data_IF_716817612403
#
_entry.id   IF_716817612403
#
_cell.length_a   1.000
_cell.length_b   1.000
_cell.length_c   1.000
_cell.angle_alpha   90.00
_cell.angle_beta   90.00
_cell.angle_gamma   90.00
#
_symmetry.space_group_name_H-M   'P 1'
#
loop_
_entity.id
_entity.type
_entity.pdbx_description
1 polymer ?
#
# COMPACT_ATOMS: atom_id res chain seq x y z
N UNK A 1 -3.17 17.15 -9.95
CA UNK A 1 -5.01 17.09 -9.66
C UNK A 1 -5.74 18.28 -11.19
N UNK A 2 -6.95 17.75 -11.82
CA UNK A 2 -7.11 18.63 -12.71
C UNK A 2 -8.59 18.60 -12.12
N UNK A 3 -9.05 18.89 -13.02
CA UNK A 3 -11.25 18.98 -13.21
C UNK A 3 -11.44 19.33 -14.40
N UNK A 4 -12.36 18.73 -14.60
CA UNK A 4 -13.39 18.89 -15.92
C UNK A 4 -14.84 19.27 -15.12
N UNK A 5 -15.41 20.03 -16.31
CA UNK A 5 -17.22 20.64 -16.13
C UNK A 5 -18.22 19.65 -16.26
N UNK A 6 -19.40 19.41 -15.85
CA UNK A 6 -20.56 19.11 -16.43
C UNK A 6 -20.82 19.86 -17.20
N UNK A 7 -21.89 19.46 -17.92
CA UNK A 7 -23.03 20.39 -18.20
C UNK A 7 -23.58 21.44 -17.80
N UNK A 8 -23.99 21.23 -15.98
CA UNK A 8 -25.24 22.15 -15.28
C UNK A 8 -23.66 22.93 -14.19
N UNK A 9 -22.43 22.86 -15.04
CA UNK A 9 -21.15 23.62 -14.51
C UNK A 9 -20.38 22.85 -13.14
N UNK A 10 -20.98 21.64 -12.64
CA UNK A 10 -20.20 21.04 -11.38
C UNK A 10 -18.85 20.83 -11.68
N UNK A 11 -17.70 20.82 -10.78
CA UNK A 11 -16.38 20.70 -11.26
C UNK A 11 -16.18 18.99 -10.49
N UNK A 12 -15.74 18.52 -11.79
CA UNK A 12 -15.47 16.84 -11.46
C UNK A 12 -13.77 16.40 -11.48
N UNK A 13 -13.11 15.96 -9.86
CA UNK A 13 -11.92 15.54 -9.70
C UNK A 13 -11.46 14.73 -11.27
N UNK A 14 -10.31 15.42 -11.82
CA UNK A 14 -9.35 13.77 -12.14
C UNK A 14 -8.17 14.04 -11.71
N UNK A 15 -7.67 12.75 -11.30
CA UNK A 15 -6.36 12.22 -10.79
C UNK A 15 -5.47 11.44 -11.75
N UNK A 16 -4.78 12.26 -11.98
CA UNK A 16 -3.73 11.57 -12.87
C UNK A 16 -2.94 11.07 -11.62
N UNK A 17 -2.31 9.53 -11.86
CA UNK A 17 -1.43 8.96 -11.27
C UNK A 17 -0.60 7.79 -11.85
N UNK A 18 0.85 8.05 -11.63
CA UNK A 18 1.34 6.58 -11.90
C UNK A 18 1.48 5.34 -10.55
N UNK A 19 0.95 4.42 -10.98
CA UNK A 19 0.50 3.39 -9.75
C UNK A 19 1.23 1.86 -10.48
N UNK A 20 2.05 1.63 -8.95
CA UNK A 20 3.28 0.21 -9.73
C UNK A 20 3.27 -0.51 -8.38
N UNK A 21 3.87 -1.50 -8.86
CA UNK A 21 4.15 -2.63 -7.88
C UNK A 21 5.36 -3.38 -8.45
N UNK A 22 6.21 -3.77 -7.30
CA UNK A 22 7.35 -4.44 -7.51
C UNK A 22 7.42 -5.94 -6.27
N UNK A 23 7.98 -6.69 -7.23
CA UNK A 23 8.48 -8.11 -6.83
C UNK A 23 9.64 -7.81 -6.74
N UNK A 24 10.73 -8.28 -5.64
CA UNK A 24 11.94 -7.87 -5.44
C UNK A 24 12.42 -9.61 -4.60
N UNK A 25 13.54 -10.12 -5.15
CA UNK A 25 14.30 -11.23 -4.17
C UNK A 25 15.51 -10.88 -3.87
N UNK A 26 15.59 -11.19 -2.62
CA UNK A 26 17.02 -11.21 -1.99
C UNK A 26 17.61 -12.53 -2.39
N UNK A 27 18.41 -12.84 -3.46
CA UNK A 27 19.50 -13.78 -3.26
C UNK A 27 20.86 -13.50 -3.17
N UNK A 28 21.94 -13.77 -2.06
CA UNK A 28 22.94 -13.89 -1.63
C UNK A 28 22.96 -12.99 -1.10
N UNK A 29 22.48 -11.99 -0.11
CA UNK A 29 22.50 -10.47 0.08
C UNK A 29 22.21 -9.62 -0.94
N UNK A 30 22.04 -9.81 -1.93
CA UNK A 30 21.82 -8.87 -3.10
C UNK A 30 20.40 -8.96 -3.12
N UNK A 31 19.74 -7.36 -2.91
CA UNK A 31 18.33 -7.72 -3.88
C UNK A 31 17.89 -7.46 -5.33
N UNK A 32 17.33 -8.07 -5.71
CA UNK A 32 17.58 -7.91 -7.53
C UNK A 32 15.46 -7.79 -7.89
N UNK A 33 15.36 -7.03 -8.67
CA UNK A 33 14.03 -6.99 -9.12
C UNK A 33 13.59 -8.02 -10.26
N UNK A 34 12.66 -8.89 -9.63
CA UNK A 34 12.21 -10.33 -10.85
C UNK A 34 11.28 -9.45 -11.41
N UNK A 35 10.38 -8.62 -10.60
CA UNK A 35 9.14 -8.49 -11.42
C UNK A 35 8.66 -6.78 -11.20
N UNK A 36 8.13 -6.12 -12.22
CA UNK A 36 7.61 -4.95 -11.90
C UNK A 36 6.81 -4.75 -12.85
N UNK A 37 5.78 -3.51 -12.57
CA UNK A 37 4.52 -3.07 -13.49
C UNK A 37 4.05 -1.70 -12.92
N UNK A 38 4.38 -0.88 -13.91
CA UNK A 38 3.91 0.63 -13.62
C UNK A 38 2.90 1.14 -14.55
N UNK A 39 1.78 1.17 -14.25
CA UNK A 39 0.71 2.26 -15.25
C UNK A 39 0.59 3.38 -14.85
N UNK A 40 -0.21 4.27 -15.89
CA UNK A 40 -0.37 5.66 -15.66
C UNK A 40 -1.88 5.40 -16.07
N UNK A 41 -3.06 6.06 -15.23
CA UNK A 41 -4.24 6.19 -14.90
C UNK A 41 -4.77 7.40 -14.75
N UNK A 42 -5.73 7.32 -14.94
CA UNK A 42 -6.43 8.78 -15.03
C UNK A 42 -7.49 8.15 -14.57
N UNK A 43 -8.17 8.78 -13.48
CA UNK A 43 -8.74 8.44 -12.14
C UNK A 43 -9.96 9.34 -12.27
N UNK A 44 -11.47 8.93 -12.59
CA UNK A 44 -12.45 10.56 -12.11
C UNK A 44 -13.96 9.54 -12.06
N UNK A 45 -14.95 10.39 -11.47
CA UNK A 45 -16.12 9.67 -11.83
C UNK A 45 -16.89 10.08 -12.57
N UNK A 46 -17.43 9.03 -13.62
CA UNK A 46 -17.48 9.29 -15.62
C UNK A 46 -19.13 9.53 -15.52
N UNK A 47 -19.73 8.86 -14.17
CA UNK A 47 -21.39 9.13 -14.53
C UNK A 47 -22.19 10.39 -14.91
N UNK A 48 -21.50 11.66 -14.39
CA UNK A 48 -22.09 12.79 -14.52
C UNK A 48 -22.05 13.15 -16.50
N UNK A 49 -21.13 11.89 -17.26
CA UNK A 49 -20.84 12.66 -18.70
C UNK A 49 -21.43 11.01 -19.66
N UNK A 50 -22.13 11.82 -21.11
CA UNK A 50 -22.32 10.85 -21.67
C UNK A 50 -21.40 9.39 -22.10
N UNK A 51 -21.80 8.84 -22.42
CA UNK A 51 -20.89 7.07 -21.96
C UNK A 51 -20.59 7.22 -23.53
N UNK A 52 -20.87 7.61 -24.67
CA UNK A 52 -19.77 7.94 -25.95
C UNK A 52 -18.77 9.43 -25.91
N UNK A 53 -18.55 10.18 -24.97
CA UNK A 53 -18.05 10.71 -24.55
C UNK A 53 -16.82 10.12 -23.83
N UNK A 54 -17.14 9.25 -22.74
CA UNK A 54 -16.44 8.62 -21.52
C UNK A 54 -15.69 8.32 -22.63
N UNK A 55 -16.49 7.14 -23.64
CA UNK A 55 -15.47 6.02 -24.72
C UNK A 55 -14.37 6.75 -25.21
N UNK A 56 -14.61 7.81 -25.97
CA UNK A 56 -13.57 8.53 -27.01
C UNK A 56 -12.71 9.40 -25.85
N UNK A 57 -13.24 9.89 -24.43
CA UNK A 57 -11.56 10.31 -23.90
C UNK A 57 -11.14 8.91 -23.54
N UNK A 58 -11.73 7.55 -23.48
CA UNK A 58 -10.65 6.54 -22.42
C UNK A 58 -9.29 6.51 -23.97
N UNK A 59 -10.62 6.37 -25.09
CA UNK A 59 -9.45 6.00 -26.19
C UNK A 59 -8.37 6.71 -26.71
N UNK A 60 -9.30 8.07 -26.84
CA UNK A 60 -7.86 9.51 -26.62
C UNK A 60 -6.91 9.39 -25.62
N UNK A 61 -7.07 8.61 -23.89
CA UNK A 61 -5.90 8.64 -23.31
C UNK A 61 -5.09 7.28 -23.54
N UNK A 62 -5.70 6.15 -24.21
CA UNK A 62 -4.95 4.79 -24.47
C UNK A 62 -3.99 5.13 -25.24
N UNK A 63 -4.10 5.98 -26.83
CA UNK A 63 -3.35 6.46 -27.88
C UNK A 63 -1.72 7.14 -26.94
N UNK A 64 -2.22 7.48 -25.91
CA UNK A 64 -0.40 8.41 -24.70
C UNK A 64 -0.46 7.87 -24.14
N UNK A 65 -0.84 6.29 -24.20
CA UNK A 65 -0.28 5.89 -23.08
C UNK A 65 -1.14 5.39 -21.44
N UNK A 66 -1.70 5.96 -21.02
CA UNK A 66 -2.74 6.04 -20.35
C UNK A 66 -3.61 5.48 -19.79
N UNK A 67 -4.66 4.42 -18.87
CA UNK A 67 -5.84 3.90 -18.48
C UNK A 67 -6.83 4.90 -17.99
N UNK A 68 -8.11 5.10 -18.46
CA UNK A 68 -9.13 5.22 -17.65
C UNK A 68 -9.64 4.84 -16.64
N UNK A 69 -9.65 4.90 -15.17
CA UNK A 69 -9.96 4.22 -14.20
C UNK A 69 -11.30 5.35 -14.13
N UNK A 70 -12.63 4.36 -14.12
CA UNK A 70 -13.80 5.08 -14.20
C UNK A 70 -14.04 5.16 -12.15
N UNK A 71 -14.01 6.01 -11.33
CA UNK A 71 -14.60 5.41 -10.03
C UNK A 71 -16.58 5.68 -9.78
N UNK A 72 -16.73 4.57 -9.26
CA UNK A 72 -18.01 4.27 -9.28
C UNK A 72 -18.74 5.63 -8.03
N UNK A 73 -19.59 6.19 -7.58
CA UNK A 73 -20.25 6.75 -6.86
C UNK A 73 -20.80 6.03 -5.80
N UNK A 74 -20.78 7.11 -4.52
CA UNK A 74 -20.87 7.22 -3.27
C UNK A 74 -22.48 6.67 -3.43
N UNK A 75 -22.34 5.45 -2.18
CA UNK A 75 -24.02 4.70 -2.60
C UNK A 75 -24.70 5.25 -2.35
N UNK A 76 -25.06 7.20 -1.53
CA UNK A 76 -26.15 7.44 -1.01
C UNK A 76 -26.45 8.76 -2.71
N UNK A 77 -25.64 8.56 -3.94
CA UNK A 77 -25.87 9.42 -5.09
C UNK A 77 -24.80 10.28 -5.77
N UNK A 78 -24.40 10.74 -6.64
CA UNK A 78 -23.48 11.87 -7.14
C UNK A 78 -23.69 12.90 -6.21
N UNK A 79 -23.04 13.03 -4.86
CA UNK A 79 -22.36 14.40 -4.53
C UNK A 79 -21.34 15.33 -5.05
N UNK A 80 -22.34 16.69 -5.75
CA UNK A 80 -21.39 17.37 -5.97
C UNK A 80 -19.79 18.23 -4.96
N UNK A 81 -20.18 17.57 -4.10
CA UNK A 81 -19.42 18.07 -3.16
C UNK A 81 -17.43 17.42 -3.94
N UNK A 82 -16.77 18.63 -3.92
CA UNK A 82 -15.73 18.12 -4.68
C UNK A 82 -14.77 17.15 -3.62
N UNK A 83 -14.82 17.77 -2.67
CA UNK A 83 -13.54 16.52 -2.03
C UNK A 83 -13.74 14.77 -1.40
N UNK A 84 -15.63 15.12 -1.37
CA UNK A 84 -15.82 13.70 -1.69
C UNK A 84 -15.51 12.84 -2.75
N UNK A 85 -15.57 13.76 -3.85
CA UNK A 85 -15.26 13.24 -5.32
C UNK A 85 -13.78 13.16 -5.44
N UNK A 86 -13.05 13.84 -5.25
CA UNK A 86 -11.87 13.93 -4.83
C UNK A 86 -10.70 12.91 -3.75
N UNK A 87 -11.65 12.34 -2.97
CA UNK A 87 -11.13 11.25 -1.97
C UNK A 87 -11.61 10.27 -2.52
N UNK A 88 -12.85 9.82 -3.14
CA UNK A 88 -13.07 8.89 -4.31
C UNK A 88 -12.28 8.24 -4.95
N UNK A 89 -11.71 9.51 -5.85
CA UNK A 89 -10.94 9.07 -7.41
C UNK A 89 -9.16 8.48 -6.63
N UNK A 90 -9.22 8.73 -5.68
CA UNK A 90 -7.91 8.70 -4.35
C UNK A 90 -7.99 7.47 -4.26
N UNK A 91 -9.53 7.04 -3.64
CA UNK A 91 -9.22 6.02 -2.86
C UNK A 91 -9.47 4.53 -4.28
N UNK A 92 -10.02 5.05 -5.35
CA UNK A 92 -10.16 3.93 -6.42
C UNK A 92 -8.37 3.70 -6.98
N UNK A 93 -7.78 4.85 -7.33
CA UNK A 93 -6.27 4.28 -7.53
C UNK A 93 -5.24 3.86 -6.63
N UNK A 94 -5.88 4.05 -4.92
CA UNK A 94 -5.06 2.68 -4.03
C UNK A 94 -5.46 1.53 -4.21
N UNK A 95 -6.63 1.71 -4.53
CA UNK A 95 -7.29 0.00 -4.62
C UNK A 95 -6.76 -0.56 -6.15
N UNK A 96 -7.24 0.36 -7.22
CA UNK A 96 -6.10 -0.36 -8.09
C UNK A 96 -4.48 -1.01 -7.45
N UNK A 97 -3.71 0.25 -6.88
CA UNK A 97 -2.50 0.15 -6.71
C UNK A 97 -2.32 -1.55 -6.03
N UNK A 98 -3.28 -1.87 -5.11
CA UNK A 98 -3.90 -2.82 -4.01
C UNK A 98 -3.70 -3.96 -5.34
N UNK A 99 -4.25 -4.02 -6.59
CA UNK A 99 -4.51 -4.69 -7.64
C UNK A 99 -3.44 -5.45 -8.13
N UNK A 100 -2.42 -4.64 -8.38
CA UNK A 100 -1.09 -4.62 -8.75
C UNK A 100 -0.16 -5.69 -8.01
N UNK A 101 -0.50 -5.33 -6.79
CA UNK A 101 0.39 -5.91 -5.87
C UNK A 101 0.00 -7.46 -5.72
N UNK A 102 -1.19 -7.32 -5.88
CA UNK A 102 -1.69 -8.21 -5.55
C UNK A 102 -1.43 -9.78 -6.62
N UNK A 103 -1.23 -9.34 -7.99
CA UNK A 103 -0.57 -9.78 -9.10
C UNK A 103 1.16 -10.21 -8.57
N UNK A 104 2.15 -8.97 -8.00
CA UNK A 104 3.11 -9.33 -7.55
C UNK A 104 2.82 -10.43 -6.32
N UNK A 105 2.10 -10.78 -5.87
CA UNK A 105 1.74 -11.63 -4.65
C UNK A 105 1.75 -13.43 -5.41
N UNK A 106 0.79 -13.07 -6.10
CA UNK A 106 0.25 -14.58 -7.29
C UNK A 106 1.76 -15.28 -7.60
N UNK A 107 2.69 -13.85 -8.53
CA UNK A 107 3.89 -14.57 -9.11
C UNK A 107 5.18 -15.06 -8.02
N UNK A 108 5.07 -14.61 -6.52
CA UNK A 108 6.13 -15.07 -5.85
C UNK A 108 5.97 -16.35 -5.33
N UNK A 109 4.77 -16.67 -5.31
CA UNK A 109 3.96 -18.29 -4.94
C UNK A 109 4.27 -18.26 -3.56
N UNK A 110 4.96 -19.41 -2.89
CA UNK A 110 4.61 -19.94 -1.40
C UNK A 110 6.41 -19.78 -1.13
N UNK A 111 7.04 -18.63 -1.20
CA UNK A 111 8.54 -18.08 -0.32
C UNK A 111 7.90 -17.22 0.48
N UNK A 112 8.45 -17.05 1.50
CA UNK A 112 8.51 -16.00 2.55
C UNK A 112 8.57 -14.76 1.68
N UNK A 113 7.38 -13.96 1.98
CA UNK A 113 7.34 -12.64 1.05
C UNK A 113 6.82 -11.55 2.68
N UNK A 114 7.34 -10.40 2.32
CA UNK A 114 7.37 -9.00 3.09
C UNK A 114 6.57 -7.82 2.50
N UNK A 115 5.69 -7.88 2.67
CA UNK A 115 4.50 -7.16 2.01
C UNK A 115 4.68 -5.31 2.83
N UNK A 116 4.58 -4.00 2.20
CA UNK A 116 4.64 -3.12 2.54
C UNK A 116 2.84 -2.30 2.78
N UNK A 117 2.33 -2.79 4.19
CA UNK A 117 0.87 -2.61 4.51
C UNK A 117 0.24 -3.46 5.02
N UNK A 118 -0.97 -3.25 5.26
CA UNK A 118 -2.07 -4.24 5.69
C UNK A 118 -2.05 -5.89 4.54
N UNK A 119 -2.70 -7.21 5.00
CA UNK A 119 -3.10 -8.12 3.68
C UNK A 119 -4.66 -8.41 3.91
N UNK A 120 -4.88 -7.71 4.49
CA UNK A 120 -6.48 -8.09 3.95
C UNK A 120 -7.11 -7.01 2.72
N UNK A 121 -6.59 -6.05 2.32
CA UNK A 121 -6.38 -5.32 0.91
C UNK A 121 -6.04 -6.37 0.02
N UNK A 122 -5.22 -7.09 0.23
CA UNK A 122 -4.70 -7.93 -0.81
C UNK A 122 -5.18 -9.58 -0.77
N UNK A 123 -5.90 -9.42 0.08
CA UNK A 123 -6.90 -10.77 -0.03
C UNK A 123 -7.07 -11.63 -1.54
N UNK A 124 -6.94 -12.76 -1.54
CA UNK A 124 -6.99 -13.13 -3.08
C UNK A 124 -5.62 -12.75 -3.73
N UNK A 125 -4.75 -12.27 -3.64
CA UNK A 125 -3.16 -12.53 -3.90
C UNK A 125 -2.18 -13.87 -3.49
N UNK A 126 -2.65 -14.41 -2.25
CA UNK A 126 -1.84 -15.54 -1.65
C UNK A 126 -3.00 -16.10 -1.05
N UNK A 127 -2.08 -17.56 -0.20
CA UNK A 127 -3.32 -18.90 0.16
C UNK A 127 -2.67 -18.43 1.62
N UNK A 128 -4.10 -18.27 2.29
CA UNK A 128 -3.66 -17.63 3.64
C UNK A 128 -3.06 -18.86 4.57
N UNK A 129 -3.42 -20.05 4.18
CA UNK A 129 -3.09 -21.31 5.16
C UNK A 129 -1.80 -21.64 4.59
N UNK A 130 -1.18 -21.37 3.26
CA UNK A 130 -0.25 -21.85 2.85
C UNK A 130 0.83 -21.04 2.52
N UNK A 131 0.66 -19.57 2.24
CA UNK A 131 1.67 -18.56 1.91
C UNK A 131 2.28 -18.30 3.31
N UNK A 132 3.62 -17.95 3.50
CA UNK A 132 4.18 -17.25 4.61
C UNK A 132 4.47 -16.08 4.15
N UNK A 133 3.45 -14.86 4.13
CA UNK A 133 3.20 -13.57 3.66
C UNK A 133 3.23 -12.91 4.77
N UNK A 134 3.79 -11.75 5.21
CA UNK A 134 3.69 -11.02 6.23
C UNK A 134 3.48 -9.43 5.84
N UNK A 135 2.63 -8.66 6.80
CA UNK A 135 2.35 -7.04 5.87
C UNK A 135 2.78 -6.66 7.67
N UNK A 136 3.57 -5.38 6.51
CA UNK A 136 4.10 -4.77 7.67
C UNK A 136 3.59 -3.13 7.48
N UNK A 137 3.23 -2.49 8.78
CA UNK A 137 2.07 -1.13 8.96
C UNK A 137 2.99 -0.19 9.93
N UNK A 138 3.14 1.30 8.87
CA UNK A 138 3.64 1.74 9.63
C UNK A 138 2.88 2.88 10.15
N UNK A 139 1.48 2.88 10.25
CA UNK A 139 0.29 3.81 10.44
C UNK A 139 -0.40 3.29 11.29
N UNK A 140 -0.19 4.14 12.68
CA UNK A 140 -1.31 3.39 13.76
C UNK A 140 -2.65 4.23 13.83
N UNK A 141 -3.67 4.08 12.72
CA UNK A 141 -4.40 5.09 13.10
C UNK A 141 -5.98 4.74 13.94
N UNK A 142 -5.61 3.35 14.87
CA UNK A 142 -6.87 2.33 15.15
C UNK A 142 -6.04 2.23 16.75
N UNK A 143 -6.89 2.11 17.40
CA UNK A 143 -6.63 1.60 18.73
C UNK A 143 -6.78 0.21 18.72
N UNK A 144 -5.80 -0.76 19.40
CA UNK A 144 -6.14 -2.18 19.16
C UNK A 144 -5.29 -2.94 20.58
N UNK A 145 -5.02 -1.99 21.43
CA UNK A 145 -4.52 -2.74 22.39
C UNK A 145 -5.53 -1.78 23.71
N UNK A 146 -5.05 -2.70 24.71
CA UNK A 146 -5.77 -2.49 25.76
C UNK A 146 -4.79 -1.83 26.87
N UNK A 147 -4.80 -1.08 27.78
CA UNK A 147 -4.32 -0.36 28.78
C UNK A 147 -2.78 -0.65 28.96
N UNK A 148 -2.91 -2.34 29.64
CA UNK A 148 -1.51 -2.80 29.72
C UNK A 148 -0.43 -2.90 28.26
N UNK A 149 -1.57 -3.26 27.15
CA UNK A 149 -0.83 -3.55 25.79
C UNK A 149 0.01 -2.15 25.59
N UNK A 150 -0.83 -1.31 25.96
CA UNK A 150 -0.50 0.69 25.73
C UNK A 150 0.56 0.76 26.41
N UNK A 151 1.05 0.44 28.01
CA UNK A 151 2.01 0.21 28.48
C UNK A 151 3.18 -0.49 28.30
N UNK A 152 2.94 -1.67 27.32
CA UNK A 152 4.17 -2.44 26.82
C UNK A 152 4.95 -1.82 25.88
N UNK A 153 3.88 -1.46 24.75
CA UNK A 153 3.98 -0.66 23.63
C UNK A 153 4.69 0.48 23.66
N UNK A 154 4.77 1.51 24.84
CA UNK A 154 5.53 2.65 25.02
C UNK A 154 6.64 2.64 25.47
N UNK A 155 7.17 1.70 26.35
CA UNK A 155 8.08 0.95 27.06
C UNK A 155 9.12 -0.04 25.61
N UNK A 156 8.07 -0.65 24.98
CA UNK A 156 9.12 -1.23 23.85
C UNK A 156 10.69 -1.05 23.48
N UNK A 157 11.72 -1.74 24.01
CA UNK A 157 12.97 -1.38 23.42
C UNK A 157 13.41 -1.59 22.23
N UNK A 158 14.27 -1.19 21.40
CA UNK A 158 14.73 -1.81 20.15
C UNK A 158 15.00 -3.31 19.85
N UNK A 159 14.08 -4.03 19.05
CA UNK A 159 14.32 -5.29 18.21
C UNK A 159 12.97 -5.73 19.71
N UNK A 160 12.11 -5.20 20.60
CA UNK A 160 11.20 -5.73 21.41
C UNK A 160 9.73 -5.76 20.79
N UNK A 161 9.00 -6.45 21.14
CA UNK A 161 7.49 -6.80 20.85
C UNK A 161 6.39 -6.74 21.81
N UNK A 162 5.22 -6.65 21.56
CA UNK A 162 4.22 -6.60 22.28
C UNK A 162 4.10 -8.36 21.89
N UNK A 163 3.33 -8.82 23.18
CA UNK A 163 2.65 -10.02 22.57
C UNK A 163 1.98 -10.09 21.42
N UNK A 164 1.64 -11.16 20.68
CA UNK A 164 0.92 -11.73 19.26
C UNK A 164 -0.58 -11.16 19.90
N UNK A 165 -1.52 -10.64 19.18
CA UNK A 165 -2.94 -10.97 19.24
C UNK A 165 -3.70 -11.19 18.08
N UNK A 166 -4.61 -11.42 18.31
CA UNK A 166 -5.69 -12.14 16.93
C UNK A 166 -6.39 -10.72 16.59
N UNK A 167 -6.51 -10.56 15.36
CA UNK A 167 -7.25 -9.02 14.98
C UNK A 167 -7.54 -9.63 13.52
N UNK A 168 -9.36 -9.87 13.87
CA UNK A 168 -10.40 -9.84 13.11
C UNK A 168 -10.46 -8.55 11.86
N UNK A 169 -10.10 -8.13 10.44
CA UNK A 169 -10.29 -7.55 10.09
C UNK A 169 -11.64 -8.06 9.01
N UNK A 170 -11.82 -7.07 7.93
CA UNK A 170 -13.11 -7.14 7.13
C UNK A 170 -13.26 -8.98 6.09
N UNK A 171 -12.21 -9.07 5.79
CA UNK A 171 -12.17 -10.19 5.12
C UNK A 171 -11.70 -11.51 5.70
N UNK A 172 -10.33 -10.99 6.01
CA UNK A 172 -9.58 -12.14 6.65
C UNK A 172 -8.84 -11.99 8.65
N UNK A 173 -8.50 -12.84 9.07
CA UNK A 173 -8.18 -12.45 10.29
C UNK A 173 -6.09 -12.82 10.40
N UNK A 174 -5.45 -12.16 11.02
CA UNK A 174 -4.37 -11.90 11.56
C UNK A 174 -3.90 -12.55 12.27
N UNK A 175 -2.75 -12.77 12.61
CA UNK A 175 -1.79 -12.88 13.66
C UNK A 175 -1.18 -11.29 14.01
N UNK A 176 -1.21 -10.56 14.55
CA UNK A 176 -0.63 -8.84 14.80
C UNK A 176 0.36 -8.78 15.86
N UNK A 177 1.32 -8.43 15.62
CA UNK A 177 2.32 -7.61 16.89
C UNK A 177 2.79 -6.91 16.66
N UNK A 178 3.19 -5.66 17.56
CA UNK A 178 3.86 -4.46 17.13
C UNK A 178 5.48 -5.07 17.90
N UNK A 179 6.54 -3.81 16.73
CA UNK A 179 7.82 -4.08 17.00
C UNK A 179 8.48 -2.73 16.92
N UNK A 180 9.49 -2.79 17.71
CA UNK A 180 10.22 -1.46 17.58
C UNK A 180 11.37 -1.59 16.77
N UNK A 181 11.74 -0.81 15.46
CA UNK A 181 12.71 -0.98 14.88
C UNK A 181 13.75 0.07 15.17
N UNK A 182 13.31 1.23 15.86
CA UNK A 182 14.43 2.36 16.07
C UNK A 182 14.43 2.81 18.06
N UNK A 183 14.95 3.23 17.93
CA UNK A 183 14.46 3.30 19.63
C UNK A 183 15.52 5.08 19.54
N UNK A 184 15.45 5.44 18.99
CA UNK A 184 16.21 7.22 18.79
C UNK A 184 15.71 8.24 19.50
N UNK A 185 16.29 8.21 20.84
CA UNK A 185 15.47 8.73 21.90
C UNK A 185 14.79 9.88 21.77
N UNK A 186 15.14 10.91 20.96
CA UNK A 186 14.32 12.00 20.67
C UNK A 186 13.20 12.18 20.14
N UNK A 187 12.50 11.25 19.88
CA UNK A 187 11.16 11.48 18.99
C UNK A 187 9.82 10.97 20.15
N UNK A 188 8.99 10.73 19.04
CA UNK A 188 7.40 10.56 19.88
C UNK A 188 7.61 9.60 20.49
N UNK A 189 6.89 8.93 21.74
CA UNK A 189 7.02 7.92 22.58
C UNK A 189 6.54 6.36 21.44
N UNK A 190 5.90 7.03 20.19
CA UNK A 190 5.57 5.48 19.51
C UNK A 190 6.70 5.45 17.74
N UNK A 191 7.93 6.30 18.04
CA UNK A 191 8.53 6.57 17.18
C UNK A 191 8.98 5.40 16.99
N UNK A 192 9.28 4.79 15.35
CA UNK A 192 9.86 3.66 15.12
C UNK A 192 9.22 2.51 15.17
N UNK A 193 8.02 2.54 15.98
CA UNK A 193 7.41 1.30 15.98
C UNK A 193 6.80 0.80 14.98
N UNK A 194 6.19 -0.50 14.57
CA UNK A 194 5.64 -0.78 13.21
C UNK A 194 5.04 -1.65 13.59
N UNK A 195 3.74 -2.26 13.05
CA UNK A 195 2.92 -3.52 13.16
C UNK A 195 3.14 -4.63 12.56
N UNK A 196 3.27 -5.42 12.31
CA UNK A 196 3.83 -6.94 11.45
C UNK A 196 2.26 -7.91 11.76
N UNK A 197 2.10 -8.40 10.68
CA UNK A 197 0.93 -9.34 10.77
C UNK A 197 1.11 -10.56 9.98
N UNK A 198 0.48 -11.85 10.07
CA UNK A 198 0.65 -12.55 9.51
C UNK A 198 -0.90 -13.24 9.47
N UNK A 199 -1.30 -14.20 8.55
CA UNK A 199 -2.44 -15.02 8.04
C UNK A 199 -2.57 -15.97 9.54
N UNK A 200 -3.87 -15.86 10.16
CA UNK A 200 -4.21 -16.87 11.24
C UNK A 200 -4.06 -18.08 11.00
N UNK A 201 -4.95 -18.48 9.93
CA UNK A 201 -4.94 -19.89 9.35
C UNK A 201 -3.14 -20.44 8.93
N UNK A 202 -2.39 -19.58 8.27
CA UNK A 202 -0.95 -19.75 8.27
C UNK A 202 -0.14 -19.81 9.70
N UNK A 203 -0.81 -19.59 10.55
CA UNK A 203 -0.13 -19.34 11.75
C UNK A 203 -0.77 -20.56 12.54
N UNK A 204 -1.53 -20.86 12.78
CA UNK A 204 -2.56 -22.55 13.05
C UNK A 204 -1.96 -23.78 12.47
N UNK A 205 -2.19 -23.26 11.40
CA UNK A 205 -2.27 -25.02 10.26
C UNK A 205 -0.73 -25.21 9.67
N UNK A 206 0.19 -24.07 9.77
CA UNK A 206 1.86 -24.62 9.36
C UNK A 206 2.90 -24.19 10.27
N UNK A 207 2.52 -22.86 11.17
CA UNK A 207 3.34 -22.78 12.72
C UNK A 207 2.73 -23.97 13.61
N UNK A 208 1.59 -24.12 13.75
CA UNK A 208 1.17 -24.62 14.96
C UNK A 208 0.84 -24.07 16.39
N UNK A 209 0.74 -22.81 16.00
CA UNK A 209 0.90 -21.68 16.99
C UNK A 209 2.12 -21.00 17.53
N UNK A 210 3.02 -21.68 17.20
CA UNK A 210 4.86 -21.40 17.50
C UNK A 210 4.38 -20.19 17.64
N UNK A 211 4.93 -19.23 19.01
CA UNK A 211 5.42 -18.38 18.85
C UNK A 211 6.98 -18.26 18.92
N UNK A 212 7.94 -18.88 18.74
CA UNK A 212 9.34 -19.03 18.50
C UNK A 212 9.59 -18.34 16.90
N UNK A 213 8.28 -18.41 15.82
CA UNK A 213 8.56 -18.09 14.55
C UNK A 213 8.13 -16.39 14.71
N UNK A 214 7.35 -16.06 15.50
CA UNK A 214 6.85 -14.62 15.92
C UNK A 214 8.19 -13.79 15.74
N UNK A 215 9.18 -14.32 16.68
CA UNK A 215 10.44 -13.87 17.48
C UNK A 215 11.42 -14.03 16.58
N UNK A 216 11.50 -15.02 15.90
CA UNK A 216 12.69 -14.95 14.46
C UNK A 216 12.03 -13.90 13.50
N UNK A 217 10.94 -14.08 13.24
CA UNK A 217 10.44 -12.82 12.03
C UNK A 217 10.93 -11.76 12.82
N UNK A 218 10.67 -11.38 13.76
CA UNK A 218 10.94 -10.11 14.74
C UNK A 218 12.56 -9.57 14.47
N UNK A 219 13.24 -10.24 15.20
CA UNK A 219 14.53 -10.41 14.76
C UNK A 219 15.52 -10.13 13.74
N UNK A 220 14.26 -10.85 12.70
CA UNK A 220 14.77 -10.95 11.37
C UNK A 220 14.05 -9.61 10.42
N UNK A 221 13.57 -8.95 10.91
CA UNK A 221 13.02 -8.02 10.24
C UNK A 221 13.81 -6.45 11.00
N UNK A 222 14.34 -6.64 12.12
CA UNK A 222 15.11 -5.79 12.50
C UNK A 222 16.66 -5.74 11.88
N UNK A 223 16.96 -6.65 11.37
CA UNK A 223 17.97 -7.35 10.79
C UNK A 223 18.26 -5.93 9.27
N UNK A 224 16.72 -6.19 8.33
CA UNK A 224 16.66 -5.89 7.67
C UNK A 224 16.33 -3.93 7.75
N UNK A 225 16.46 -3.32 8.82
CA UNK A 225 16.07 -1.63 9.23
C UNK A 225 16.73 -0.73 8.38
N UNK A 226 16.50 -0.25 7.62
CA UNK A 226 16.70 1.27 7.01
C UNK A 226 17.84 1.98 7.81
N UNK A 227 18.89 1.74 7.48
CA UNK A 227 19.74 2.70 8.12
C UNK A 227 20.22 4.24 7.75
N UNK A 228 19.74 4.42 6.44
CA UNK A 228 20.03 5.64 5.40
C UNK A 228 19.31 6.92 6.47
N UNK A 229 20.26 7.51 7.04
CA UNK A 229 19.46 9.07 7.62
C UNK A 229 18.82 9.86 6.86
N UNK A 230 18.96 10.07 5.81
CA UNK A 230 18.67 10.73 4.31
C UNK A 230 17.30 10.09 4.38
N UNK A 231 16.59 9.22 4.30
CA UNK A 231 15.52 8.66 4.19
C UNK A 231 14.30 8.89 5.35
N UNK A 232 13.42 10.21 5.01
CA UNK A 232 12.15 10.84 5.93
C UNK A 232 11.68 9.54 6.63
N UNK A 233 11.66 8.39 6.28
CA UNK A 233 11.21 7.46 6.91
C UNK A 233 11.87 5.95 7.73
N UNK A 234 13.24 6.25 7.58
CA UNK A 234 13.79 5.11 8.01
C UNK A 234 13.95 4.73 9.50
N UNK A 235 13.37 5.34 10.36
CA UNK A 235 12.96 4.83 11.65
C UNK A 235 11.89 3.65 11.94
N UNK A 236 10.95 3.79 10.93
CA UNK A 236 9.78 2.74 10.11
C UNK A 236 9.81 2.12 9.47
N UNK A 237 10.97 1.61 8.50
CA UNK A 237 11.45 1.51 7.16
C UNK A 237 12.38 0.60 7.06
N UNK A 238 12.27 -0.99 6.42
CA UNK A 238 13.49 -1.37 6.10
C UNK A 238 14.14 -0.87 4.90
N UNK A 239 15.30 -1.24 4.31
CA UNK A 239 16.37 -1.13 3.45
C UNK A 239 15.37 -1.91 1.91
N UNK A 240 15.01 -3.25 1.92
CA UNK A 240 14.59 -4.00 0.86
C UNK A 240 13.09 -2.84 0.45
N UNK A 241 12.50 -2.21 1.29
CA UNK A 241 11.43 -1.45 1.01
C UNK A 241 11.76 -0.47 0.23
N UNK A 242 12.24 0.51 1.25
CA UNK A 242 13.09 1.87 0.96
C UNK A 242 13.70 1.42 -1.12
N UNK A 243 14.82 -0.02 -1.45
CA UNK A 243 14.74 -0.35 -2.55
C UNK A 243 13.96 -0.34 -3.32
N UNK A 244 12.74 -1.08 -3.01
CA UNK A 244 11.59 -1.06 -4.04
C UNK A 244 11.02 0.14 -4.10
N UNK A 245 10.80 1.27 -3.19
CA UNK A 245 10.53 2.38 -3.32
C UNK A 245 11.43 3.28 -4.49
N UNK A 246 12.41 3.17 -4.54
CA UNK A 246 13.65 3.74 -5.80
C UNK A 246 13.49 3.37 -6.74
N UNK A 247 13.20 1.97 -6.86
CA UNK A 247 13.29 1.37 -8.03
C UNK A 247 12.29 1.45 -9.04
N UNK A 248 10.77 1.93 -8.40
CA UNK A 248 9.59 2.12 -8.56
C UNK A 248 9.64 3.77 -9.30
N UNK A 249 10.25 4.62 -8.33
CA UNK A 249 10.67 5.78 -9.01
C UNK A 249 11.48 6.23 -9.86
N UNK A 250 12.34 5.07 -10.03
CA UNK A 250 13.39 5.41 -11.30
C UNK A 250 12.36 5.07 -12.47
N UNK A 251 11.73 4.14 -12.32
CA UNK A 251 10.51 4.09 -13.61
C UNK A 251 9.33 4.77 -14.05
N UNK A 252 9.22 5.63 -12.54
CA UNK A 252 7.92 6.79 -12.78
C UNK A 252 8.29 7.84 -13.83
N UNK A 253 7.23 8.47 -14.63
CA UNK A 253 7.72 9.92 -15.17
C UNK A 253 7.39 10.85 -14.34
N UNK A 254 8.44 11.62 -13.97
CA UNK A 254 8.26 12.75 -13.68
C UNK A 254 7.26 13.63 -13.44
N UNK A 255 6.60 14.13 -12.19
CA UNK A 255 4.92 14.13 -12.42
C UNK A 255 4.60 15.84 -13.11
N UNK A 256 5.62 16.23 -13.11
CA UNK A 256 5.60 17.69 -13.99
C UNK A 256 4.94 17.48 -15.52
N UNK A 257 5.71 16.22 -16.26
CA UNK A 257 5.75 15.37 -17.33
C UNK A 257 4.23 14.81 -17.74
N UNK A 258 3.87 14.38 -16.90
CA UNK A 258 2.82 13.65 -16.74
C UNK A 258 1.76 14.66 -16.94
N UNK A 259 1.32 15.29 -15.83
CA UNK A 259 0.44 16.55 -15.95
C UNK A 259 0.72 17.47 -17.41
N UNK A 260 1.97 17.75 -17.78
CA UNK A 260 1.57 18.48 -19.19
C UNK A 260 1.46 17.63 -20.48
N UNK A 261 1.89 16.78 -20.22
CA UNK A 261 1.03 15.77 -21.24
C UNK A 261 -0.01 15.12 -21.32
N UNK A 262 -0.74 15.25 -20.26
CA UNK A 262 -2.33 15.44 -20.30
C UNK A 262 -2.73 16.94 -20.30
N UNK A 263 -2.35 17.95 -19.55
CA UNK A 263 -2.91 19.32 -20.48
C UNK A 263 -2.93 19.50 -21.95
N UNK A 264 -1.75 18.67 -22.59
CA UNK A 264 -1.92 19.51 -23.90
C UNK A 264 -2.93 18.03 -24.82
N UNK A 265 -3.50 17.02 -23.94
CA UNK A 265 -4.38 16.31 -24.80
C UNK A 265 -5.30 16.68 -24.26
N UNK A 266 -5.63 17.35 -23.36
CA UNK A 266 -7.16 17.61 -22.76
C UNK A 266 -7.53 18.81 -23.46
N UNK A 267 -6.41 19.97 -23.53
CA UNK A 267 -7.00 21.13 -24.00
C UNK A 267 -7.03 21.95 -22.77
N UNK A 268 -6.97 21.67 -21.85
CA UNK A 268 -7.77 22.39 -20.17
C UNK A 268 -6.35 22.72 -19.91
#
# INVERSE_FOLDING_TARGET
MAWLQTVEGFPIPVRLSEIGAVLMCNTNRRLQREWHIVERVVTMVVEPFPWDEVESFAAALQAEGFRLLPCQKPKEGLTYDFQEMRKATQNRSMDEMIRLEKQALVRAGQVPILVDGRLDPRRGGFDEANTPVVGMIKGHHRNYLHDEGWRIYYNLQFGQRTPAFLLPQEHITVVSWYLRLDSTTSAMPDWGIVRLEIPEKFFRLQLQQDSTYIDALSRMVCEYRCKDKSYERASVSLYPIQRAEEILGATMTGGDQIVSRFYNLTQL
#
